data_IF_538185655729
#
_entry.id   IF_538185655729
#
_cell.length_a   1.000
_cell.length_b   1.000
_cell.length_c   1.000
_cell.angle_alpha   90.00
_cell.angle_beta   90.00
_cell.angle_gamma   90.00
#
_symmetry.space_group_name_H-M   'P 1'
#
loop_
_entity.id
_entity.type
_entity.pdbx_description
1 polymer ?
#
# COMPACT_ATOMS: atom_id res chain seq x y z
N UNK A 1 21.17 -20.74 0.24
CA UNK A 1 21.02 -19.67 -0.87
C UNK A 1 20.77 -18.48 -0.91
N UNK A 2 21.17 -17.51 -0.96
CA UNK A 2 20.88 -15.92 -0.46
C UNK A 2 20.04 -15.52 -2.26
N UNK A 3 18.93 -14.89 -1.81
CA UNK A 3 18.27 -14.41 -3.23
C UNK A 3 18.94 -13.33 -4.25
N UNK A 4 19.14 -13.60 -5.12
CA UNK A 4 20.10 -12.68 -5.86
C UNK A 4 19.70 -11.18 -6.85
N UNK A 5 17.97 -11.15 -6.50
CA UNK A 5 17.13 -10.09 -6.40
C UNK A 5 15.65 -10.55 -6.62
N UNK A 6 14.92 -9.58 -6.32
CA UNK A 6 13.39 -9.72 -6.54
C UNK A 6 12.83 -9.23 -7.77
N UNK A 7 11.60 -9.46 -8.46
CA UNK A 7 11.10 -9.17 -9.27
C UNK A 7 9.59 -8.84 -8.94
N UNK A 8 8.64 -7.83 -8.81
CA UNK A 8 7.16 -7.70 -8.61
C UNK A 8 6.49 -7.90 -10.04
N UNK A 9 5.78 -9.08 -10.29
CA UNK A 9 5.32 -9.79 -11.30
C UNK A 9 3.96 -9.22 -11.58
N UNK A 10 3.36 -8.13 -10.93
CA UNK A 10 2.15 -7.93 -11.52
C UNK A 10 1.73 -7.14 -12.79
N UNK A 11 0.89 -7.31 -13.65
CA UNK A 11 0.77 -6.61 -14.89
C UNK A 11 1.95 -7.28 -15.71
N UNK A 12 2.65 -8.69 -15.73
CA UNK A 12 3.43 -9.05 -17.22
C UNK A 12 2.69 -9.78 -17.35
N UNK A 13 3.18 -9.88 -18.69
CA UNK A 13 2.73 -11.11 -19.93
C UNK A 13 3.35 -11.91 -19.92
N UNK A 14 2.82 -13.60 -19.72
CA UNK A 14 3.31 -14.49 -20.22
C UNK A 14 3.22 -15.29 -21.60
N UNK A 15 4.28 -15.27 -21.99
CA UNK A 15 3.89 -16.22 -23.65
C UNK A 15 5.26 -17.14 -23.62
N UNK A 16 4.83 -18.58 -24.51
CA UNK A 16 5.49 -19.26 -25.11
C UNK A 16 6.48 -18.84 -26.10
N UNK A 17 7.48 -19.29 -25.61
CA UNK A 17 8.56 -18.93 -26.65
C UNK A 17 9.47 -20.43 -27.61
N UNK A 18 8.41 -21.21 -27.93
CA UNK A 18 9.04 -22.35 -28.25
C UNK A 18 10.02 -22.69 -29.64
N UNK A 19 9.99 -21.11 -30.62
CA UNK A 19 11.35 -21.08 -31.45
C UNK A 19 12.53 -20.14 -30.86
N UNK A 20 12.63 -20.34 -29.73
CA UNK A 20 13.85 -19.55 -28.87
C UNK A 20 15.32 -20.51 -28.96
N UNK A 21 14.94 -21.43 -29.41
CA UNK A 21 16.23 -22.60 -29.61
C UNK A 21 16.50 -23.87 -28.34
N UNK A 22 15.79 -23.02 -27.04
CA UNK A 22 15.58 -23.62 -26.10
C UNK A 22 13.83 -24.36 -25.52
N UNK A 23 14.12 -25.89 -25.50
CA UNK A 23 12.99 -26.21 -25.14
C UNK A 23 12.25 -25.84 -23.62
N UNK A 24 10.91 -26.13 -23.66
CA UNK A 24 9.83 -25.43 -22.63
C UNK A 24 10.25 -23.82 -22.34
N UNK A 25 10.64 -23.25 -23.33
CA UNK A 25 10.93 -21.42 -22.99
C UNK A 25 9.75 -20.87 -22.68
N UNK A 26 9.72 -19.61 -22.01
CA UNK A 26 8.77 -18.94 -21.91
C UNK A 26 9.98 -17.50 -21.54
N UNK A 27 8.38 -16.44 -21.99
CA UNK A 27 8.83 -15.19 -21.66
C UNK A 27 7.82 -14.40 -20.74
N UNK A 28 8.42 -13.55 -19.83
CA UNK A 28 7.92 -12.48 -19.19
C UNK A 28 8.15 -11.02 -19.39
N UNK A 29 7.01 -10.46 -20.10
CA UNK A 29 7.26 -9.27 -20.44
C UNK A 29 6.33 -8.00 -19.67
N UNK A 30 6.45 -6.89 -19.84
CA UNK A 30 5.89 -6.01 -19.16
C UNK A 30 6.74 -4.45 -19.88
N UNK A 31 5.50 -3.79 -20.66
CA UNK A 31 5.80 -2.15 -21.17
C UNK A 31 7.22 -1.61 -20.77
N UNK A 32 7.23 -1.48 -19.97
CA UNK A 32 7.88 -0.40 -19.19
C UNK A 32 8.89 -1.28 -17.91
N UNK A 33 9.37 -2.57 -18.40
CA UNK A 33 10.08 -3.16 -17.30
C UNK A 33 10.81 -4.16 -18.15
N UNK A 34 12.00 -4.72 -17.60
CA UNK A 34 12.57 -5.91 -18.27
C UNK A 34 12.00 -6.94 -17.89
N UNK A 35 12.20 -7.67 -19.65
CA UNK A 35 11.76 -8.73 -20.35
C UNK A 35 12.49 -9.95 -19.65
N UNK A 36 12.03 -10.97 -19.01
CA UNK A 36 13.01 -11.84 -18.24
C UNK A 36 12.72 -13.22 -19.57
N UNK A 37 13.08 -14.21 -19.88
CA UNK A 37 13.78 -15.19 -20.57
C UNK A 37 14.07 -16.32 -19.51
N UNK A 38 12.82 -17.64 -19.68
CA UNK A 38 13.10 -18.72 -18.53
C UNK A 38 12.79 -19.53 -19.70
N UNK A 39 13.69 -20.98 -19.00
CA UNK A 39 13.36 -22.47 -19.58
C UNK A 39 13.13 -22.92 -18.52
N UNK A 40 12.09 -24.02 -18.43
CA UNK A 40 11.90 -24.90 -17.12
C UNK A 40 12.76 -25.96 -17.93
N UNK A 41 12.75 -27.02 -16.97
CA UNK A 41 14.00 -28.39 -16.81
C UNK A 41 12.72 -29.62 -17.59
N UNK A 42 11.60 -29.40 -17.75
CA UNK A 42 10.48 -30.43 -18.65
C UNK A 42 9.51 -29.40 -18.98
N UNK A 43 8.49 -30.42 -19.79
CA UNK A 43 7.13 -29.69 -20.04
C UNK A 43 6.18 -29.59 -18.77
N UNK A 44 6.54 -30.54 -17.71
CA UNK A 44 5.15 -30.57 -16.67
C UNK A 44 5.94 -29.48 -16.11
N UNK A 45 7.47 -29.25 -15.64
CA UNK A 45 7.70 -28.10 -14.68
C UNK A 45 7.38 -26.57 -15.89
N UNK A 46 7.06 -26.64 -17.12
CA UNK A 46 6.81 -25.17 -17.88
C UNK A 46 5.55 -25.13 -17.63
N UNK A 47 4.18 -26.39 -17.87
CA UNK A 47 3.00 -25.94 -17.32
C UNK A 47 2.55 -25.79 -15.85
N UNK A 48 3.57 -26.05 -14.62
CA UNK A 48 3.89 -26.04 -13.50
C UNK A 48 3.89 -24.43 -13.21
N UNK A 49 4.95 -23.73 -14.04
CA UNK A 49 5.46 -22.31 -13.85
C UNK A 49 4.39 -21.53 -14.31
N UNK A 50 4.12 -21.96 -15.55
CA UNK A 50 2.83 -20.61 -16.18
C UNK A 50 1.97 -20.71 -15.33
N UNK A 51 1.14 -21.65 -14.73
CA UNK A 51 -0.13 -21.86 -14.10
C UNK A 51 0.48 -20.86 -13.01
N UNK A 52 1.65 -21.46 -12.22
CA UNK A 52 1.43 -20.31 -10.95
C UNK A 52 1.77 -18.98 -10.87
N UNK A 53 2.73 -18.67 -12.31
CA UNK A 53 3.40 -16.95 -12.30
C UNK A 53 1.98 -16.57 -13.16
N UNK A 54 1.02 -17.27 -13.98
CA UNK A 54 -0.09 -16.55 -14.27
C UNK A 54 -1.16 -16.13 -13.18
N UNK A 55 -1.22 -17.05 -12.21
CA UNK A 55 -2.19 -16.56 -10.78
C UNK A 55 -1.43 -15.59 -10.19
N UNK A 56 -0.13 -14.67 -10.42
CA UNK A 56 0.72 -14.14 -9.41
C UNK A 56 0.93 -12.92 -10.68
N UNK A 57 0.99 -12.84 -11.72
CA UNK A 57 0.62 -11.77 -12.85
C UNK A 57 -0.30 -11.00 -12.65
N UNK A 58 -1.81 -11.64 -12.59
CA UNK A 58 -2.84 -10.98 -12.47
C UNK A 58 -2.90 -9.71 -11.17
N UNK A 59 -2.76 -8.27 -11.82
CA UNK A 59 -2.98 -7.35 -10.04
C UNK A 59 -3.62 -8.22 -9.39
N UNK A 60 -3.11 -7.95 -7.94
CA UNK A 60 -3.77 -8.40 -7.06
C UNK A 60 -5.15 -7.86 -6.93
N UNK A 61 -6.00 -7.61 -6.94
CA UNK A 61 -7.66 -7.65 -6.95
C UNK A 61 -7.45 -7.55 -5.32
N UNK A 62 -6.64 -6.89 -4.53
CA UNK A 62 -6.84 -6.42 -3.07
C UNK A 62 -8.27 -6.50 -2.73
N UNK A 63 -9.29 -7.16 -2.47
CA UNK A 63 -10.58 -7.12 -2.52
C UNK A 63 -11.13 -6.15 -1.24
N UNK A 64 -9.70 -5.89 -0.06
CA UNK A 64 -9.57 -4.59 0.82
C UNK A 64 -9.28 -3.05 0.39
N UNK A 65 -8.78 -3.26 -0.94
CA UNK A 65 -8.60 -1.32 -1.07
C UNK A 65 -9.59 -1.29 -2.02
N UNK A 66 -10.45 0.09 -1.71
CA UNK A 66 -11.22 0.11 -2.57
C UNK A 66 -11.29 1.32 -2.67
N UNK A 67 -10.52 0.83 -4.12
CA UNK A 67 -10.18 2.10 -5.21
C UNK A 67 -11.36 3.02 -5.46
N UNK A 68 -12.80 2.92 -4.96
CA UNK A 68 -14.20 3.78 -5.17
C UNK A 68 -13.96 4.73 -3.99
N UNK A 69 -13.82 4.51 -3.00
CA UNK A 69 -13.25 5.66 -2.03
C UNK A 69 -12.19 6.74 -2.56
N UNK A 70 -11.49 6.24 -3.43
CA UNK A 70 -10.19 7.16 -3.84
C UNK A 70 -10.96 8.17 -4.28
N UNK A 71 -12.16 7.99 -5.55
CA UNK A 71 -12.72 8.79 -6.12
C UNK A 71 -13.61 9.67 -5.64
N UNK A 72 -14.16 9.45 -4.16
CA UNK A 72 -15.53 9.93 -3.47
C UNK A 72 -14.99 10.72 -2.77
N UNK A 73 -15.50 12.12 -2.53
CA UNK A 73 -16.00 13.04 -1.39
C UNK A 73 -15.48 12.54 -0.26
N UNK A 74 -15.13 13.19 0.89
CA UNK A 74 -14.64 12.45 2.18
C UNK A 74 -15.94 12.50 2.77
N UNK A 75 -17.15 13.14 2.54
CA UNK A 75 -18.67 13.63 2.46
C UNK A 75 -19.79 12.64 2.55
N UNK A 76 -18.88 11.36 1.27
CA UNK A 76 -19.75 10.69 0.79
C UNK A 76 -18.85 9.14 1.31
N UNK A 77 -18.22 8.86 1.93
CA UNK A 77 -17.74 7.82 2.84
C UNK A 77 -18.19 7.33 3.92
N UNK A 78 -18.94 6.28 3.60
CA UNK A 78 -20.18 5.45 4.59
C UNK A 78 -19.29 4.84 5.82
N UNK A 79 -19.58 5.01 7.23
CA UNK A 79 -18.57 4.67 8.48
C UNK A 79 -17.32 4.79 8.57
N UNK A 80 -16.82 5.77 8.20
CA UNK A 80 -15.04 6.13 8.51
C UNK A 80 -15.18 5.80 9.91
N UNK A 81 -13.93 5.01 10.32
CA UNK A 81 -13.37 4.87 11.62
C UNK A 81 -12.85 6.27 12.33
N UNK A 82 -12.32 6.70 11.94
CA UNK A 82 -12.06 8.20 12.13
C UNK A 82 -11.87 9.23 11.05
N UNK A 83 -12.24 10.47 11.12
CA UNK A 83 -11.85 11.38 10.25
C UNK A 83 -11.85 12.86 11.07
N UNK A 84 -10.74 13.78 9.82
CA UNK A 84 -10.50 14.96 10.50
C UNK A 84 -9.38 15.81 9.92
N UNK A 85 -8.86 17.06 10.20
CA UNK A 85 -7.73 17.27 9.75
C UNK A 85 -6.28 17.09 10.91
N UNK A 86 -5.32 15.92 9.78
CA UNK A 86 -3.96 16.30 10.22
C UNK A 86 -3.04 16.96 9.63
N UNK A 87 -1.94 17.82 10.30
CA UNK A 87 -0.95 17.97 9.63
C UNK A 87 0.36 16.55 9.33
N UNK A 88 0.85 16.46 8.13
CA UNK A 88 0.94 15.22 7.87
C UNK A 88 2.30 15.87 7.45
N UNK A 89 3.46 14.60 7.33
CA UNK A 89 4.68 14.95 6.81
C UNK A 89 4.69 13.21 6.40
N UNK A 90 5.57 12.84 5.20
CA UNK A 90 5.71 11.70 4.93
C UNK A 90 6.87 11.15 4.62
N UNK A 91 8.28 11.34 5.12
CA UNK A 91 9.43 10.50 4.80
C UNK A 91 9.38 9.58 3.58
N UNK A 92 10.49 9.74 2.42
CA UNK A 92 10.63 9.56 1.41
C UNK A 92 10.24 10.22 -0.06
N UNK A 93 9.06 11.37 0.39
CA UNK A 93 8.45 12.27 -0.67
C UNK A 93 8.59 13.78 -0.27
N UNK A 94 9.12 13.63 0.95
CA UNK A 94 9.52 15.66 1.37
C UNK A 94 9.42 15.40 2.82
N UNK A 95 9.92 16.76 2.90
CA UNK A 95 10.54 17.40 4.36
C UNK A 95 9.32 18.29 4.92
N UNK A 96 8.56 18.73 4.17
CA UNK A 96 7.61 19.51 4.23
C UNK A 96 6.24 19.58 4.90
N UNK A 97 5.35 19.81 6.03
CA UNK A 97 4.43 19.74 6.48
C UNK A 97 3.33 20.19 6.16
N UNK A 98 2.39 19.35 5.32
CA UNK A 98 0.86 19.89 4.80
C UNK A 98 -0.27 19.91 5.57
N UNK A 99 -1.28 20.28 5.79
CA UNK A 99 -2.43 20.49 6.77
C UNK A 99 -3.11 19.53 5.67
N UNK A 100 -3.74 17.93 5.78
CA UNK A 100 -4.92 17.66 5.01
C UNK A 100 -6.23 17.18 5.68
N UNK A 101 -7.37 16.85 5.03
CA UNK A 101 -8.09 16.29 5.79
C UNK A 101 -7.97 14.60 5.33
N UNK A 102 -7.97 14.06 6.58
CA UNK A 102 -7.73 12.60 6.57
C UNK A 102 -8.74 11.90 7.26
N UNK A 103 -8.77 10.51 6.41
CA UNK A 103 -10.06 9.45 6.70
C UNK A 103 -9.41 7.99 6.83
N UNK A 104 -9.64 7.29 7.86
CA UNK A 104 -9.38 6.19 8.28
C UNK A 104 -10.69 5.21 8.08
N UNK A 105 -10.40 4.03 6.90
CA UNK A 105 -10.93 3.01 6.86
C UNK A 105 -10.69 1.64 6.50
N UNK A 106 -10.99 0.54 7.25
CA UNK A 106 -10.36 -1.04 6.94
C UNK A 106 -9.37 -1.01 6.87
N UNK A 107 -8.27 -0.19 7.93
CA UNK A 107 -6.91 -0.27 7.96
C UNK A 107 -6.11 0.35 6.36
N UNK A 108 -6.87 1.75 6.03
CA UNK A 108 -6.22 2.47 4.99
C UNK A 108 -6.64 3.91 5.48
N UNK A 109 -5.86 4.71 5.38
CA UNK A 109 -5.38 6.39 5.48
C UNK A 109 -5.92 6.85 4.24
N UNK A 110 -6.87 7.55 3.93
CA UNK A 110 -7.19 8.58 2.65
C UNK A 110 -6.77 9.64 3.12
N UNK A 111 -6.14 10.33 2.05
CA UNK A 111 -5.42 11.44 2.02
C UNK A 111 -6.47 12.91 1.02
N UNK A 112 -7.13 13.70 1.71
CA UNK A 112 -7.89 14.82 0.89
C UNK A 112 -7.32 16.36 1.41
N UNK A 113 -7.28 17.14 0.31
CA UNK A 113 -6.60 18.51 0.36
C UNK A 113 -7.29 19.14 1.83
N UNK A 114 -9.18 19.01 1.82
CA UNK A 114 -9.38 19.26 2.91
C UNK A 114 -11.03 18.74 2.60
N UNK A 115 -11.83 19.11 3.51
CA UNK A 115 -13.44 18.03 3.43
C UNK A 115 -14.58 18.39 2.40
N UNK A 116 -13.69 19.80 1.65
CA UNK A 116 -14.83 19.65 0.31
C UNK A 116 -14.40 19.24 -1.05
N UNK A 117 -13.14 18.57 -0.74
CA UNK A 117 -12.34 17.99 -1.60
C UNK A 117 -13.15 16.87 -2.07
N UNK A 118 -13.40 16.78 -3.93
CA UNK A 118 -14.17 15.53 -4.25
C UNK A 118 -13.18 14.11 -4.47
N UNK A 119 -12.01 14.18 -4.48
CA UNK A 119 -11.55 12.65 -4.17
C UNK A 119 -9.70 13.12 -3.94
N UNK A 120 -9.80 11.77 -2.92
CA UNK A 120 -8.44 11.52 -2.33
C UNK A 120 -7.35 11.76 -3.18
N UNK A 121 -6.59 12.69 -3.18
CA UNK A 121 -5.26 12.70 -2.98
C UNK A 121 -4.11 11.60 -3.27
N UNK A 122 -4.44 10.65 -2.48
CA UNK A 122 -4.01 9.61 -2.14
C UNK A 122 -4.60 8.51 -0.98
N UNK A 123 -4.03 7.58 -0.93
CA UNK A 123 -4.08 6.70 0.20
C UNK A 123 -2.89 5.51 0.52
N UNK A 124 -2.50 5.41 1.82
CA UNK A 124 -1.75 4.39 2.21
C UNK A 124 -2.65 3.38 3.05
N UNK A 125 -2.02 1.96 2.73
CA UNK A 125 -2.59 0.49 3.55
C UNK A 125 -1.23 0.54 4.97
N UNK A 126 -2.57 0.76 6.00
CA UNK A 126 -1.54 0.23 7.05
C UNK A 126 -1.27 -0.83 7.82
N UNK A 127 -1.71 -1.80 7.32
CA UNK A 127 -0.96 -3.63 7.77
C UNK A 127 -0.06 -3.65 8.19
N UNK A 128 0.29 -4.29 9.11
CA UNK A 128 1.65 -4.14 10.04
C UNK A 128 2.45 -2.26 10.28
N UNK A 129 1.57 -1.27 9.99
CA UNK A 129 2.50 -0.53 11.06
C UNK A 129 1.79 -0.63 12.58
N UNK A 130 3.29 0.32 12.86
CA UNK A 130 2.72 0.23 14.40
C UNK A 130 2.60 2.08 14.46
N UNK A 131 1.48 2.49 15.11
CA UNK A 131 1.01 3.11 15.85
C UNK A 131 1.47 4.08 17.06
N UNK A 132 2.31 5.13 17.08
CA UNK A 132 3.17 5.14 18.47
C UNK A 132 2.88 6.87 18.60
N UNK A 133 3.18 7.72 19.75
CA UNK A 133 3.27 9.08 19.91
C UNK A 133 4.72 9.40 19.37
N UNK A 134 4.93 10.20 18.87
CA UNK A 134 6.60 11.04 18.52
C UNK A 134 6.90 11.38 20.00
N UNK A 135 8.41 11.12 20.23
CA UNK A 135 9.22 11.41 21.13
C UNK A 135 9.96 12.91 20.65
N UNK A 136 9.33 13.14 19.05
CA UNK A 136 10.26 14.93 19.15
C UNK A 136 9.47 15.70 19.47
N UNK A 137 9.71 16.61 20.36
CA UNK A 137 9.20 17.60 21.65
C UNK A 137 9.11 18.75 20.39
N UNK A 138 9.35 18.97 19.08
CA UNK A 138 8.84 20.28 17.81
C UNK A 138 7.59 20.09 18.01
N UNK A 139 6.45 18.84 18.01
CA UNK A 139 5.02 18.98 17.79
C UNK A 139 4.35 18.40 18.96
N UNK A 140 3.67 19.23 20.02
CA UNK A 140 3.21 18.81 21.29
C UNK A 140 2.15 17.93 20.93
N UNK A 141 1.31 17.92 20.43
CA UNK A 141 -0.05 16.51 19.80
C UNK A 141 0.64 15.78 18.50
N UNK A 142 2.03 15.61 18.69
CA UNK A 142 2.50 14.31 17.36
C UNK A 142 2.42 12.86 17.60
N UNK A 143 2.37 12.30 16.53
CA UNK A 143 2.52 10.74 16.57
C UNK A 143 2.69 10.37 15.36
N UNK A 144 2.98 8.84 15.11
CA UNK A 144 3.88 8.56 13.86
C UNK A 144 3.21 7.24 13.60
N UNK A 145 3.44 6.45 12.17
CA UNK A 145 3.01 5.10 11.98
C UNK A 145 4.24 4.95 11.07
N UNK A 146 5.04 3.86 11.80
CA UNK A 146 6.13 3.44 11.64
C UNK A 146 5.95 2.29 10.85
N UNK A 147 6.55 2.27 9.38
CA UNK A 147 6.11 0.97 8.60
C UNK A 147 7.44 -0.33 8.79
N UNK A 148 6.43 -1.15 9.03
CA UNK A 148 6.74 -3.02 8.91
C UNK A 148 7.79 -3.27 8.26
N UNK A 149 8.32 -2.57 6.83
CA UNK A 149 9.06 -2.49 6.35
C UNK A 149 10.09 -1.60 5.74
N UNK A 150 11.33 -1.62 5.46
CA UNK A 150 12.68 0.17 5.02
C UNK A 150 11.62 1.05 3.77
N UNK A 151 10.96 -0.48 3.26
CA UNK A 151 10.58 -0.06 1.58
C UNK A 151 9.34 0.99 1.70
N UNK A 152 8.40 0.45 2.74
CA UNK A 152 7.24 1.47 3.06
C UNK A 152 7.35 2.94 3.71
N UNK A 153 6.75 3.83 3.42
CA UNK A 153 6.45 4.82 3.88
C UNK A 153 6.56 5.63 5.33
N UNK A 154 8.01 5.82 6.00
CA UNK A 154 7.37 6.66 7.45
C UNK A 154 6.22 7.77 7.71
N UNK A 155 5.13 8.02 8.67
CA UNK A 155 4.02 9.02 8.24
C UNK A 155 4.48 9.46 9.85
N UNK A 156 4.56 10.68 9.82
CA UNK A 156 4.28 11.70 10.83
C UNK A 156 3.25 12.72 11.32
N UNK A 157 2.18 12.67 12.14
CA UNK A 157 1.09 13.72 11.92
C UNK A 157 1.48 14.65 13.30
N UNK A 158 0.94 15.40 12.98
CA UNK A 158 -0.04 16.02 14.65
C UNK A 158 -1.11 16.86 14.22
N UNK A 159 -2.21 17.39 15.53
CA UNK A 159 -3.15 17.39 15.50
C UNK A 159 -3.13 18.75 16.46
N UNK A 160 -4.44 19.50 16.26
CA UNK A 160 -4.44 21.11 16.62
C UNK A 160 -4.90 20.73 18.04
N UNK A 161 -5.22 19.33 19.19
CA UNK A 161 -5.33 19.30 20.34
C UNK A 161 -5.09 17.55 20.92
N UNK A 162 -5.33 17.27 22.22
CA UNK A 162 -4.60 16.01 22.62
C UNK A 162 -5.98 15.28 22.56
N UNK A 163 -6.81 15.36 22.49
CA UNK A 163 -8.03 14.72 22.32
C UNK A 163 -8.51 14.27 20.86
N UNK A 164 -7.76 15.33 20.12
CA UNK A 164 -7.68 14.37 18.80
C UNK A 164 -6.79 13.71 18.61
N UNK A 165 -5.40 14.12 18.98
CA UNK A 165 -4.62 12.83 19.64
C UNK A 165 -4.84 11.71 19.57
N UNK A 166 -5.14 11.81 20.99
CA UNK A 166 -5.84 10.40 21.37
C UNK A 166 -7.17 9.20 20.82
N UNK A 167 -8.39 10.59 20.13
CA UNK A 167 -9.17 9.60 19.25
C UNK A 167 -8.37 8.69 17.98
N UNK A 168 -7.52 9.66 17.45
CA UNK A 168 -6.84 9.22 15.96
C UNK A 168 -5.83 8.04 16.04
N UNK A 169 -5.13 7.72 17.61
CA UNK A 169 -4.27 6.73 17.83
C UNK A 169 -5.41 5.65 18.20
N UNK A 170 -6.41 5.99 19.17
CA UNK A 170 -7.32 4.70 19.23
C UNK A 170 -7.95 4.16 18.03
N UNK A 171 -8.42 4.69 17.07
CA UNK A 171 -9.01 4.61 15.75
C UNK A 171 -7.78 3.81 14.81
N UNK A 172 -6.85 4.27 14.83
CA UNK A 172 -5.19 3.93 13.53
C UNK A 172 -5.11 2.17 14.55
N UNK A 173 -4.83 2.04 15.57
CA UNK A 173 -4.90 1.09 16.60
C UNK A 173 -5.58 -0.06 16.52
N UNK A 174 -6.94 0.39 16.55
CA UNK A 174 -8.11 -0.63 16.44
C UNK A 174 -8.41 -0.75 15.51
N UNK A 175 -8.23 0.13 13.95
CA UNK A 175 -8.12 -0.72 12.68
C UNK A 175 -7.54 -1.33 12.17
N UNK A 176 -6.06 -1.50 12.81
CA UNK A 176 -5.11 -2.01 12.36
C UNK A 176 -5.26 -3.43 12.63
N UNK A 177 -5.68 -3.42 14.35
CA UNK A 177 -5.09 -4.97 14.77
C UNK A 177 -7.00 -5.44 14.72
N UNK A 178 -7.88 -4.73 14.49
CA UNK A 178 -8.91 -5.39 13.84
C UNK A 178 -8.44 -6.25 12.45
N UNK A 179 -8.47 -5.27 11.35
CA UNK A 179 -7.47 -6.42 10.08
C UNK A 179 -6.90 -7.58 10.62
N UNK A 180 -5.36 -7.18 11.42
CA UNK A 180 -5.14 -8.94 11.40
C UNK A 180 -5.86 -10.16 12.11
N UNK A 181 -6.64 -9.30 12.86
CA UNK A 181 -7.31 -10.78 13.55
C UNK A 181 -8.56 -11.27 12.94
N UNK A 182 -8.82 -10.52 11.37
CA UNK A 182 -9.84 -11.24 10.37
C UNK A 182 -9.09 -11.56 9.19
N UNK A 183 -8.20 -11.14 8.68
CA UNK A 183 -7.19 -11.82 7.84
C UNK A 183 -6.72 -13.58 8.35
#
# INVERSE_FOLDING_TARGET
SQPVGAVHLAGYSITRTPDSGYPHSFRLSKKSALSLHLAATSSDKLEQWINALSSATKPLEEPWLDEKTLKLPPTRIQQPECAGTLCTLVHHRGKAWRRRFCLLKNACLYFYSDINADCASGMACLQGYRVQSSASGAKRFAFELVPPEPSLKHFYFYTDTEMDKKRWLAALEYSIDRWIKVS
#
